data_IF_966480267797
#
_entry.id   IF_966480267797
#
_cell.length_a   1.000
_cell.length_b   1.000
_cell.length_c   1.000
_cell.angle_alpha   90.00
_cell.angle_beta   90.00
_cell.angle_gamma   90.00
#
_symmetry.space_group_name_H-M   'P 1'
#
loop_
_entity.id
_entity.type
_entity.pdbx_description
1 polymer ?
#
# COMPACT_ATOMS: atom_id res chain seq x y z
N UNK A 1 -1.54 -62.91 -8.45
CA UNK A 1 -1.88 -61.66 -7.54
C UNK A 1 -0.80 -60.71 -7.71
N UNK A 2 -0.71 -59.92 -8.56
CA UNK A 2 0.31 -58.55 -8.59
C UNK A 2 0.05 -57.45 -9.78
N UNK A 3 -1.09 -57.58 -10.07
CA UNK A 3 -1.40 -56.49 -11.66
C UNK A 3 -2.27 -55.26 -10.84
N UNK A 4 -3.44 -55.72 -9.72
CA UNK A 4 -3.91 -54.62 -8.96
C UNK A 4 -3.28 -53.58 -7.88
N UNK A 5 -2.28 -53.94 -7.29
CA UNK A 5 -1.64 -53.14 -6.26
C UNK A 5 -0.98 -52.45 -7.31
N UNK A 6 -0.32 -52.24 -8.23
CA UNK A 6 0.06 -51.29 -9.50
C UNK A 6 -0.97 -50.12 -9.68
N UNK A 7 -2.28 -50.78 -10.10
CA UNK A 7 -3.54 -49.94 -10.80
C UNK A 7 -3.97 -48.82 -9.65
N UNK A 8 -3.89 -49.85 -8.42
CA UNK A 8 -4.04 -48.37 -7.29
C UNK A 8 -3.27 -47.40 -6.92
N UNK A 9 -2.17 -47.65 -7.06
CA UNK A 9 -1.18 -46.26 -7.28
C UNK A 9 -0.78 -45.09 -7.88
N UNK A 10 -1.35 -45.65 -9.62
CA UNK A 10 -1.56 -44.81 -10.31
C UNK A 10 -2.91 -44.37 -10.60
N UNK A 11 -3.86 -44.88 -9.91
CA UNK A 11 -5.35 -43.52 -9.66
C UNK A 11 -5.04 -43.33 -8.79
N UNK A 12 -4.77 -43.15 -7.30
CA UNK A 12 -4.75 -42.26 -6.29
C UNK A 12 -3.52 -41.07 -7.18
N UNK A 13 -2.65 -41.20 -7.83
CA UNK A 13 -2.09 -40.29 -8.52
C UNK A 13 -2.50 -39.16 -9.34
N UNK A 14 -3.17 -39.71 -9.95
CA UNK A 14 -4.19 -39.49 -11.16
C UNK A 14 -4.69 -38.59 -10.23
N UNK A 15 -5.43 -38.74 -9.19
CA UNK A 15 -6.85 -38.34 -8.44
C UNK A 15 -6.53 -37.10 -7.54
N UNK A 16 -5.20 -36.99 -7.16
CA UNK A 16 -4.21 -36.26 -6.41
C UNK A 16 -3.64 -34.74 -7.46
N UNK A 17 -3.56 -35.19 -8.41
CA UNK A 17 -3.02 -33.98 -9.29
C UNK A 17 -4.22 -33.62 -10.34
N UNK A 18 -5.29 -34.06 -10.52
CA UNK A 18 -6.64 -33.96 -11.03
C UNK A 18 -7.27 -33.06 -10.25
N UNK A 19 -7.24 -32.40 -9.73
CA UNK A 19 -8.17 -31.45 -8.34
C UNK A 19 -7.37 -30.28 -8.38
N UNK A 20 -5.96 -29.66 -8.22
CA UNK A 20 -5.66 -28.22 -8.22
C UNK A 20 -6.10 -27.84 -9.16
N UNK A 21 -7.21 -27.22 -9.74
CA UNK A 21 -7.88 -26.10 -10.46
C UNK A 21 -7.82 -25.01 -9.48
N UNK A 22 -6.54 -24.75 -9.54
CA UNK A 22 -6.09 -22.78 -8.78
C UNK A 22 -6.82 -22.04 -9.90
N UNK A 23 -8.28 -22.29 -9.31
CA UNK A 23 -9.50 -21.12 -9.73
C UNK A 23 -9.14 -19.98 -9.29
N UNK A 24 -8.24 -18.96 -9.95
CA UNK A 24 -8.10 -17.75 -9.77
C UNK A 24 -9.16 -16.62 -9.50
N UNK A 25 -10.10 -17.25 -8.64
CA UNK A 25 -11.00 -16.36 -8.46
C UNK A 25 -10.75 -15.24 -8.87
N UNK A 26 -11.21 -14.33 -9.43
CA UNK A 26 -11.23 -12.93 -10.25
C UNK A 26 -11.21 -12.25 -9.01
N UNK A 27 -10.85 -11.39 -8.67
CA UNK A 27 -10.50 -9.98 -7.06
C UNK A 27 -11.57 -9.21 -7.94
N UNK A 28 -12.52 -9.39 -7.31
CA UNK A 28 -14.07 -8.54 -7.53
C UNK A 28 -13.31 -7.07 -6.96
N UNK A 29 -13.50 -5.79 -7.16
CA UNK A 29 -13.08 -4.57 -6.55
C UNK A 29 -13.28 -4.56 -4.89
N UNK A 30 -14.53 -5.38 -4.58
CA UNK A 30 -14.78 -5.40 -3.53
C UNK A 30 -13.94 -5.85 -2.84
N UNK A 31 -13.46 -7.03 -3.16
CA UNK A 31 -12.20 -8.24 -2.31
C UNK A 31 -11.53 -7.59 -2.03
N UNK A 32 -10.81 -6.59 -3.06
CA UNK A 32 -9.71 -5.89 -2.80
C UNK A 32 -9.55 -4.65 -1.88
N UNK A 33 -10.77 -4.13 -2.37
CA UNK A 33 -10.38 -2.66 -0.86
C UNK A 33 -11.08 -3.22 0.53
N UNK A 34 -11.39 -4.71 0.52
CA UNK A 34 -11.93 -5.17 2.16
C UNK A 34 -10.75 -5.50 2.30
N UNK A 35 -9.76 -6.59 1.89
CA UNK A 35 -8.57 -6.78 2.13
C UNK A 35 -7.53 -5.64 2.29
N UNK A 36 -7.48 -4.91 1.35
CA UNK A 36 -6.52 -3.35 2.26
C UNK A 36 -6.80 -2.99 3.25
N UNK A 37 -8.08 -2.56 3.63
CA UNK A 37 -8.38 -2.24 4.88
C UNK A 37 -8.23 -3.12 6.16
N UNK A 38 -8.45 -4.39 5.67
CA UNK A 38 -8.61 -5.51 6.87
C UNK A 38 -6.81 -5.84 6.99
N UNK A 39 -5.91 -5.12 6.16
CA UNK A 39 -4.32 -5.22 6.12
C UNK A 39 -3.85 -3.93 7.23
N UNK A 40 -4.44 -3.16 6.53
CA UNK A 40 -4.20 -2.01 6.80
C UNK A 40 -4.48 -1.81 8.21
N UNK A 41 -5.51 -1.93 8.83
CA UNK A 41 -6.67 -2.46 10.00
C UNK A 41 -5.49 -3.16 11.19
N UNK A 42 -4.79 -4.03 10.24
CA UNK A 42 -4.06 -4.71 11.26
C UNK A 42 -2.77 -4.61 11.95
N UNK A 43 -2.25 -3.29 11.34
CA UNK A 43 -1.29 -2.43 11.78
C UNK A 43 -1.56 -1.24 12.74
N UNK A 44 -1.00 -1.74 13.87
CA UNK A 44 -1.02 -0.67 15.43
C UNK A 44 0.14 0.40 15.12
N UNK A 45 1.28 0.19 13.82
CA UNK A 45 1.52 0.99 13.86
C UNK A 45 2.58 1.09 11.99
N UNK A 46 2.34 2.11 11.47
CA UNK A 46 4.02 2.23 10.30
C UNK A 46 4.07 3.02 9.72
N UNK A 47 5.29 2.95 9.35
CA UNK A 47 6.31 4.19 8.79
C UNK A 47 6.57 4.45 7.47
N UNK A 48 6.51 5.30 6.65
CA UNK A 48 7.11 4.94 5.03
C UNK A 48 7.76 5.98 4.51
N UNK A 49 8.94 6.11 3.71
CA UNK A 49 9.19 7.58 3.25
C UNK A 49 8.54 7.52 2.12
N UNK A 50 8.78 8.06 0.87
CA UNK A 50 7.74 8.38 -0.18
C UNK A 50 8.64 9.51 -1.35
N UNK A 51 8.90 9.23 -2.48
CA UNK A 51 9.21 10.67 -3.42
C UNK A 51 8.19 11.07 -4.13
N UNK A 52 7.47 12.05 -4.38
CA UNK A 52 6.31 12.52 -4.93
C UNK A 52 7.04 13.48 -6.14
N UNK A 53 6.75 13.18 -7.38
CA UNK A 53 7.06 14.02 -8.33
C UNK A 53 6.14 14.89 -8.92
N UNK A 54 5.87 15.68 -9.45
CA UNK A 54 4.91 16.84 -10.00
C UNK A 54 5.66 17.42 -10.98
N UNK A 55 4.68 17.03 -12.72
CA UNK A 55 4.95 17.66 -13.33
C UNK A 55 4.45 19.03 -13.45
N UNK A 56 4.97 20.01 -13.67
CA UNK A 56 3.94 21.40 -14.11
C UNK A 56 4.63 21.08 -15.48
N UNK A 57 3.07 20.98 -16.12
CA UNK A 57 2.80 21.28 -17.46
C UNK A 57 2.68 22.90 -17.92
N UNK A 58 3.66 23.53 -18.02
CA UNK A 58 3.02 24.87 -18.42
C UNK A 58 3.30 24.22 -20.25
N UNK A 59 2.58 25.36 -20.86
CA UNK A 59 2.72 24.54 -22.66
C UNK A 59 3.63 25.29 -23.07
N UNK A 60 5.23 24.98 -22.42
CA UNK A 60 6.20 24.76 -23.59
C UNK A 60 7.31 23.59 -23.33
N UNK A 61 8.17 23.62 -24.23
CA UNK A 61 8.55 22.09 -23.88
C UNK A 61 9.87 21.58 -22.27
N UNK A 62 9.60 22.79 -21.97
CA UNK A 62 10.62 22.43 -20.22
C UNK A 62 9.19 22.37 -19.32
N UNK A 63 9.01 20.55 -18.89
CA UNK A 63 8.27 20.44 -18.08
C UNK A 63 9.38 20.05 -17.31
N UNK A 64 9.08 21.33 -15.94
CA UNK A 64 9.59 21.47 -14.60
C UNK A 64 9.21 20.11 -14.21
N UNK A 65 10.03 19.43 -13.27
CA UNK A 65 9.84 18.32 -12.49
C UNK A 65 9.59 19.11 -11.09
N UNK A 66 8.62 19.02 -9.91
CA UNK A 66 8.80 19.28 -9.04
C UNK A 66 9.04 18.10 -7.68
N UNK A 67 9.73 18.05 -7.11
CA UNK A 67 10.36 16.78 -6.34
C UNK A 67 10.13 16.99 -4.66
N UNK A 68 9.07 16.16 -3.98
CA UNK A 68 8.87 16.24 -2.40
C UNK A 68 9.37 15.06 -1.82
N UNK A 69 9.97 14.91 -0.92
CA UNK A 69 10.36 13.91 -0.01
C UNK A 69 9.41 14.05 1.15
N UNK A 70 8.48 12.68 1.82
CA UNK A 70 6.77 13.02 2.37
C UNK A 70 7.87 11.83 3.45
N UNK A 71 7.57 11.94 4.88
CA UNK A 71 7.82 10.82 5.71
C UNK A 71 6.36 10.97 5.98
N UNK A 72 5.99 9.16 5.99
CA UNK A 72 4.86 9.35 7.13
C UNK A 72 4.94 8.46 8.73
N UNK A 73 4.62 9.01 9.40
CA UNK A 73 4.47 7.65 10.26
C UNK A 73 3.03 7.80 11.36
N UNK A 74 2.74 6.49 11.52
CA UNK A 74 1.31 6.44 12.11
C UNK A 74 1.22 5.92 13.59
N UNK A 75 0.96 5.66 14.37
CA UNK A 75 0.45 5.18 15.49
C UNK A 75 -0.93 5.32 15.84
N UNK A 76 -1.58 3.95 15.61
CA UNK A 76 -3.13 4.11 16.63
C UNK A 76 -3.26 4.22 17.68
N UNK A 77 -4.48 4.62 18.28
CA UNK A 77 -5.57 4.87 17.25
C UNK A 77 -5.14 6.46 16.50
N UNK A 78 -4.41 7.13 17.23
CA UNK A 78 -4.84 8.29 17.34
C UNK A 78 -3.59 9.74 17.02
N UNK A 79 -2.53 8.87 16.26
CA UNK A 79 -1.32 9.26 16.15
C UNK A 79 -0.92 9.50 14.46
N UNK A 80 -1.18 10.42 13.75
CA UNK A 80 -0.25 10.92 12.58
C UNK A 80 0.46 11.85 12.19
N UNK A 81 1.61 11.48 11.74
CA UNK A 81 2.81 13.01 11.56
C UNK A 81 3.24 12.78 9.57
N UNK A 82 3.13 13.39 9.46
CA UNK A 82 2.98 14.14 7.71
C UNK A 82 4.29 14.64 7.49
N UNK A 83 5.36 14.58 7.15
CA UNK A 83 6.93 15.49 7.15
C UNK A 83 7.03 15.75 5.67
N UNK A 84 6.38 16.88 4.87
CA UNK A 84 7.06 16.84 3.52
C UNK A 84 7.85 18.32 3.36
N UNK A 85 9.03 17.53 2.48
CA UNK A 85 9.99 18.43 2.09
C UNK A 85 10.52 18.20 0.68
N UNK A 86 10.21 19.63 0.31
CA UNK A 86 10.27 20.07 -1.86
C UNK A 86 10.43 21.27 -1.73
N UNK A 87 10.50 21.33 -3.00
CA UNK A 87 11.06 22.75 -3.71
C UNK A 87 9.60 23.90 -3.42
N UNK A 88 8.64 23.61 -3.20
CA UNK A 88 7.22 24.30 -3.08
C UNK A 88 7.25 24.02 -1.51
N UNK A 89 6.97 23.12 -1.55
CA UNK A 89 6.33 22.46 -0.22
C UNK A 89 6.78 22.23 1.06
N UNK A 90 7.26 22.91 2.09
CA UNK A 90 8.31 22.34 3.50
C UNK A 90 6.63 22.37 4.46
N UNK A 91 6.39 21.63 5.26
CA UNK A 91 5.66 21.27 5.91
C UNK A 91 5.60 20.07 6.55
N UNK A 92 5.26 20.19 8.02
CA UNK A 92 4.54 19.49 8.93
C UNK A 92 3.08 19.00 8.84
N UNK A 93 2.39 17.97 9.17
CA UNK A 93 1.04 17.59 9.03
C UNK A 93 1.01 16.76 10.20
N UNK A 94 0.52 17.44 11.36
CA UNK A 94 0.31 15.68 12.69
C UNK A 94 -1.46 15.80 13.17
N UNK A 95 -1.85 14.62 13.12
CA UNK A 95 -2.57 14.45 13.74
C UNK A 95 -2.31 14.40 15.56
N UNK A 96 -3.01 14.29 16.92
CA UNK A 96 -2.86 13.77 17.84
C UNK A 96 -4.16 13.80 18.95
N UNK A 97 -4.80 13.13 19.47
CA UNK A 97 -5.98 12.99 20.11
C UNK A 97 -7.03 13.32 19.11
N UNK A 98 -7.23 13.66 18.19
CA UNK A 98 -8.38 14.19 17.19
C UNK A 98 -7.68 15.65 16.92
N UNK A 99 -6.83 16.15 17.23
CA UNK A 99 -6.58 17.37 17.15
C UNK A 99 -5.61 17.34 16.16
N UNK A 100 -6.02 17.76 14.51
CA UNK A 100 -5.23 18.10 13.24
C UNK A 100 -4.64 19.82 13.60
N UNK A 101 -3.17 19.15 13.28
CA UNK A 101 -2.44 21.10 13.17
C UNK A 101 -1.49 20.69 11.82
N UNK A 102 -1.27 22.14 11.36
CA UNK A 102 -0.41 22.19 9.88
C UNK A 102 0.82 22.55 10.41
N UNK A 103 1.82 23.07 10.38
CA UNK A 103 2.77 23.70 10.39
C UNK A 103 3.48 24.20 9.01
N UNK A 104 3.45 25.47 8.32
CA UNK A 104 4.04 25.41 7.44
C UNK A 104 5.47 25.79 7.70
N UNK A 105 6.59 25.97 6.96
CA UNK A 105 7.93 25.69 7.22
C UNK A 105 8.23 27.17 6.65
N UNK A 106 7.85 27.36 5.50
CA UNK A 106 8.22 28.64 4.94
C UNK A 106 7.67 29.66 5.42
N UNK A 107 6.86 30.32 6.07
CA UNK A 107 6.02 31.09 6.28
C UNK A 107 6.07 31.50 7.61
N UNK A 108 6.16 30.09 8.35
CA UNK A 108 6.12 29.96 9.95
C UNK A 108 4.75 30.01 10.56
N UNK A 109 3.54 29.52 9.90
CA UNK A 109 1.80 29.73 9.74
C UNK A 109 1.78 28.17 10.52
N UNK A 110 1.07 28.32 11.80
CA UNK A 110 0.94 27.68 12.72
C UNK A 110 -0.81 27.54 13.14
#
# INVERSE_FOLDING_TARGET
MKVSSKLFCVASTVLLLGTTTLFATGKTAVSVMKNSYNYMGSLDSYAFDAMMSEGLSQGSDDAQSVKHHIKVKLDRPDKLRVDVKGDIRNRTNYLNNGTYTMVDHAFGYY
#
